data_IF_969796418783
#
_entry.id   IF_969796418783
#
_cell.length_a   1.000
_cell.length_b   1.000
_cell.length_c   1.000
_cell.angle_alpha   90.00
_cell.angle_beta   90.00
_cell.angle_gamma   90.00
#
_symmetry.space_group_name_H-M   'P 1'
#
loop_
_entity.id
_entity.type
_entity.pdbx_description
1 polymer ?
#
# COMPACT_ATOMS: atom_id res chain seq x y z
N UNK A 1 -0.31 1.80 21.64
CA UNK A 1 0.47 1.13 21.58
C UNK A 1 1.65 1.07 20.58
N UNK A 2 0.83 0.47 19.41
CA UNK A 2 1.85 0.20 18.33
C UNK A 2 3.07 2.11 17.87
N UNK A 3 2.12 3.05 17.97
CA UNK A 3 2.79 4.10 17.87
C UNK A 3 3.84 4.38 18.32
N UNK A 4 4.13 3.81 19.94
CA UNK A 4 5.40 3.75 21.05
C UNK A 4 6.50 2.73 20.29
N UNK A 5 5.50 1.70 20.18
CA UNK A 5 7.12 0.64 20.06
C UNK A 5 7.11 0.83 18.20
N UNK A 6 6.51 1.73 17.07
CA UNK A 6 7.20 2.11 15.62
C UNK A 6 8.43 3.18 16.20
N UNK A 7 7.96 3.42 17.28
CA UNK A 7 8.88 4.98 17.52
C UNK A 7 10.27 4.49 18.07
N UNK A 8 10.23 3.27 19.27
CA UNK A 8 11.02 2.96 19.59
C UNK A 8 12.00 2.00 18.70
N UNK A 9 11.49 1.47 17.64
CA UNK A 9 12.75 0.60 16.78
C UNK A 9 12.54 1.97 15.66
N UNK A 10 12.55 2.64 15.72
CA UNK A 10 12.83 3.62 14.54
C UNK A 10 11.86 3.31 13.10
N UNK A 11 10.40 2.56 13.26
CA UNK A 11 9.65 2.19 11.94
C UNK A 11 8.33 3.48 12.19
N UNK A 12 7.82 3.26 11.28
CA UNK A 12 6.73 4.20 10.42
C UNK A 12 5.32 3.89 10.97
N UNK A 13 4.95 4.52 11.60
CA UNK A 13 3.46 3.64 11.45
C UNK A 13 2.02 4.99 10.62
N UNK A 14 1.83 4.16 9.53
CA UNK A 14 0.40 4.80 9.15
C UNK A 14 -0.77 4.22 9.39
N UNK A 15 -1.73 4.75 9.41
CA UNK A 15 -3.07 4.29 9.44
C UNK A 15 -4.05 4.47 8.31
N UNK A 16 -4.29 3.11 8.61
CA UNK A 16 -5.54 2.18 7.57
C UNK A 16 -6.74 3.67 8.03
N UNK A 17 -7.25 4.21 7.17
CA UNK A 17 -8.73 4.66 6.83
C UNK A 17 -8.69 6.27 6.53
N UNK A 18 -9.58 6.90 7.81
CA UNK A 18 -9.95 8.06 7.53
C UNK A 18 -8.55 9.30 7.77
N UNK A 19 -8.41 10.53 6.53
CA UNK A 19 -7.73 11.29 6.63
C UNK A 19 -7.85 12.15 8.68
N UNK A 20 -8.87 12.43 8.70
CA UNK A 20 -8.96 13.08 10.13
C UNK A 20 -8.42 12.20 11.09
N UNK A 21 -8.00 10.67 11.09
CA UNK A 21 -7.58 10.31 12.01
C UNK A 21 -6.42 10.68 12.87
N UNK A 22 -5.27 11.23 11.72
CA UNK A 22 -4.41 12.21 12.21
C UNK A 22 -4.58 12.93 13.28
N UNK A 23 -5.59 14.08 13.17
CA UNK A 23 -6.18 14.54 14.31
C UNK A 23 -6.27 13.73 16.14
N UNK A 24 -6.18 12.63 15.60
CA UNK A 24 -6.45 12.10 16.75
C UNK A 24 -4.82 11.25 17.65
N UNK A 25 -4.30 10.79 16.44
CA UNK A 25 -2.96 10.13 16.58
C UNK A 25 -2.02 10.36 15.69
N UNK A 26 -0.57 10.90 16.24
CA UNK A 26 0.32 11.70 15.79
C UNK A 26 1.49 10.41 15.17
N UNK A 27 0.38 9.93 13.88
CA UNK A 27 1.19 8.60 12.71
C UNK A 27 2.09 9.65 12.23
N UNK A 28 2.90 9.19 11.37
CA UNK A 28 3.42 9.61 10.46
C UNK A 28 2.53 9.24 9.16
N UNK A 29 1.39 8.95 8.84
CA UNK A 29 0.61 9.18 7.35
C UNK A 29 -0.50 8.60 7.38
N UNK A 30 -1.39 8.29 6.42
CA UNK A 30 -2.37 7.68 6.01
C UNK A 30 -2.23 6.54 4.91
N UNK A 31 -2.63 5.38 5.08
CA UNK A 31 -2.98 4.75 4.05
C UNK A 31 -4.67 4.29 3.65
N UNK A 32 -5.00 4.95 2.00
CA UNK A 32 -6.17 4.68 2.24
C UNK A 32 -6.57 3.51 1.67
N UNK A 33 -7.85 3.42 1.72
CA UNK A 33 -8.83 1.90 1.21
C UNK A 33 -8.86 2.88 -0.49
N UNK A 34 -8.80 1.78 -1.46
CA UNK A 34 -9.09 1.71 -2.94
C UNK A 34 -10.70 2.90 -3.40
N UNK A 35 -11.40 2.53 -2.16
CA UNK A 35 -12.95 3.30 -2.28
C UNK A 35 -12.32 4.77 -2.12
N UNK A 36 -11.28 5.08 -0.62
CA UNK A 36 -11.63 6.20 -0.48
C UNK A 36 -10.41 6.97 -1.68
N UNK A 37 -9.38 6.76 -2.04
CA UNK A 37 -8.82 7.15 -3.19
C UNK A 37 -9.32 7.75 -4.42
N UNK A 38 -10.75 6.72 -4.53
CA UNK A 38 -11.49 6.96 -5.81
C UNK A 38 -11.91 8.42 -5.68
N UNK A 39 -12.31 8.35 -4.45
CA UNK A 39 -13.74 9.02 -3.87
C UNK A 39 -13.08 10.74 -3.86
N UNK A 40 -11.45 10.84 -3.92
CA UNK A 40 -11.08 12.20 -3.45
C UNK A 40 -10.18 12.70 -4.41
N UNK A 41 -10.33 14.30 -4.59
CA UNK A 41 -9.91 15.14 -6.14
C UNK A 41 -8.50 15.47 -5.44
N UNK A 42 -8.13 15.55 -4.08
CA UNK A 42 -6.59 16.24 -3.98
C UNK A 42 -5.94 15.53 -2.67
N UNK A 43 -4.70 15.62 -2.40
CA UNK A 43 -4.59 14.94 -1.21
C UNK A 43 -5.04 15.39 0.07
N UNK A 44 -5.29 15.10 0.46
CA UNK A 44 -6.00 15.16 2.09
C UNK A 44 -5.62 15.46 3.36
N UNK A 45 -4.23 15.08 3.11
CA UNK A 45 -3.14 15.89 4.24
C UNK A 45 -2.09 16.59 3.67
N UNK A 46 -1.45 16.85 5.31
CA UNK A 46 0.03 17.46 4.91
C UNK A 46 1.14 16.84 4.36
N UNK A 47 1.64 17.90 3.24
CA UNK A 47 2.89 17.09 2.48
C UNK A 47 4.07 16.77 3.55
N UNK A 48 4.11 16.85 4.61
CA UNK A 48 5.10 16.30 5.58
C UNK A 48 5.12 14.97 6.29
N UNK A 49 3.66 14.49 6.05
CA UNK A 49 3.37 13.45 6.46
C UNK A 49 2.83 12.20 5.30
N UNK A 50 3.34 11.02 4.92
CA UNK A 50 3.27 10.21 4.36
C UNK A 50 1.56 9.82 3.90
N UNK A 51 1.86 9.61 2.47
CA UNK A 51 0.12 9.37 2.45
C UNK A 51 0.55 7.57 1.07
N UNK A 52 -0.61 7.06 1.54
CA UNK A 52 -0.20 5.60 0.42
C UNK A 52 -1.85 5.18 0.48
N UNK A 53 -1.70 4.58 -0.56
CA UNK A 53 -3.82 3.82 -1.20
C UNK A 53 -3.63 2.39 -1.10
N UNK A 54 -4.27 1.44 -0.84
CA UNK A 54 -4.35 0.47 -1.52
C UNK A 54 -5.04 0.75 -2.96
N UNK A 55 -4.28 -0.42 -4.01
CA UNK A 55 -4.53 -0.22 -5.65
C UNK A 55 -4.77 -1.78 -5.94
N UNK A 56 -5.52 -1.67 -7.06
CA UNK A 56 -5.97 -3.03 -7.68
C UNK A 56 -5.69 -3.01 -9.17
N UNK A 57 -5.34 -1.93 -9.85
CA UNK A 57 -5.58 -1.86 -11.33
C UNK A 57 -5.03 -0.60 -11.73
N UNK A 58 -4.48 -0.53 -12.82
CA UNK A 58 -4.09 1.26 -13.57
C UNK A 58 -4.91 2.26 -13.16
N UNK A 59 -6.67 2.68 -12.95
CA UNK A 59 -7.26 3.45 -12.65
C UNK A 59 -6.82 4.12 -11.67
N UNK A 60 -6.91 3.00 -10.43
CA UNK A 60 -6.39 3.85 -9.22
C UNK A 60 -4.85 3.68 -9.34
N UNK A 61 -3.62 3.16 -9.66
CA UNK A 61 -2.38 3.67 -9.67
C UNK A 61 -2.44 5.21 -10.32
N UNK A 62 -3.07 5.54 -11.37
CA UNK A 62 -3.65 6.58 -11.83
C UNK A 62 -4.10 7.68 -10.75
N UNK A 63 -4.94 7.64 -10.33
CA UNK A 63 -5.69 8.13 -9.41
C UNK A 63 -4.85 8.44 -8.26
N UNK A 64 -3.88 7.49 -7.35
CA UNK A 64 -2.80 7.69 -6.62
C UNK A 64 -1.89 8.48 -7.14
N UNK A 65 -1.33 8.43 -8.60
CA UNK A 65 -0.25 9.66 -9.06
C UNK A 65 -0.97 11.03 -9.07
N UNK A 66 -2.21 11.12 -9.38
CA UNK A 66 -2.79 12.41 -8.88
C UNK A 66 -3.17 13.08 -7.32
N UNK A 67 -3.08 12.58 -7.18
CA UNK A 67 -3.09 12.64 -5.46
C UNK A 67 -2.05 12.67 -5.05
N UNK A 68 -0.74 12.37 -5.59
CA UNK A 68 0.62 12.63 -5.05
C UNK A 68 0.80 11.44 -3.93
N UNK A 69 0.03 10.29 -4.21
CA UNK A 69 0.84 9.06 -3.07
C UNK A 69 1.90 8.45 -2.83
N UNK A 70 2.67 8.78 -1.96
CA UNK A 70 4.09 8.52 -1.88
C UNK A 70 4.45 7.45 -2.23
N UNK A 71 3.62 6.24 -1.85
CA UNK A 71 3.75 5.04 -2.17
C UNK A 71 2.18 4.32 -2.52
N UNK A 72 2.28 3.23 -3.32
CA UNK A 72 0.95 2.22 -2.63
C UNK A 72 0.82 0.75 -2.78
N UNK A 73 0.46 -0.32 -2.53
CA UNK A 73 0.09 -1.26 -2.55
C UNK A 73 -0.77 -1.73 -3.48
N UNK A 74 0.28 -2.41 -4.62
CA UNK A 74 -0.92 -3.06 -5.45
C UNK A 74 -1.13 -4.77 -4.97
N UNK A 75 -2.62 -4.99 -5.21
CA UNK A 75 -3.10 -6.48 -5.02
C UNK A 75 -4.22 -6.86 -5.84
N UNK A 76 -4.86 -8.16 -5.03
CA UNK A 76 -4.28 -9.24 -4.76
C UNK A 76 -3.13 -9.81 -5.62
N UNK A 77 -1.50 -9.97 -5.44
CA UNK A 77 -0.88 -10.75 -6.26
C UNK A 77 -1.23 -12.75 -6.39
N UNK A 78 -1.52 -13.16 -5.59
CA UNK A 78 -2.35 -14.49 -5.71
C UNK A 78 -3.48 -14.63 -4.20
N UNK A 79 -4.27 -15.79 -4.29
CA UNK A 79 -5.34 -15.72 -4.12
C UNK A 79 -5.09 -15.85 -2.78
N UNK A 80 -5.99 -15.09 -1.95
CA UNK A 80 -5.41 -14.92 0.00
C UNK A 80 -7.45 -15.25 0.50
N UNK A 81 -7.37 -16.00 1.56
CA UNK A 81 -7.90 -16.28 2.57
C UNK A 81 -8.76 -14.96 2.83
N UNK A 82 -8.39 -13.97 2.69
CA UNK A 82 -9.14 -12.67 3.51
C UNK A 82 -10.09 -12.24 2.53
N UNK A 83 -9.77 -12.68 0.91
CA UNK A 83 -10.89 -12.03 -0.23
C UNK A 83 -10.66 -13.30 -1.22
N UNK A 84 -11.07 -14.46 -1.08
CA UNK A 84 -10.97 -16.20 -1.89
C UNK A 84 -11.41 -15.59 -3.28
N UNK A 85 -12.64 -14.78 -3.73
CA UNK A 85 -13.74 -14.42 -4.56
C UNK A 85 -12.86 -14.06 -5.77
N UNK A 86 -11.67 -12.93 -4.84
CA UNK A 86 -11.12 -11.92 -6.35
C UNK A 86 -9.67 -12.66 -6.84
N UNK A 87 -9.99 -12.80 -8.51
CA UNK A 87 -8.97 -13.42 -8.88
C UNK A 87 -7.62 -12.75 -9.18
N UNK A 88 -6.26 -13.47 -8.62
CA UNK A 88 -5.34 -12.95 -8.06
C UNK A 88 -4.91 -12.13 -9.99
N UNK A 89 -3.98 -10.88 -9.61
CA UNK A 89 -3.39 -10.60 -10.70
C UNK A 89 -1.65 -11.29 -11.41
N UNK A 90 -1.59 -12.43 -10.54
CA UNK A 90 0.12 -12.67 -10.64
C UNK A 90 0.79 -11.58 -11.13
N UNK A 91 2.29 -12.34 -11.41
CA UNK A 91 3.27 -11.41 -11.63
C UNK A 91 3.67 -10.64 -12.54
N UNK A 92 2.95 -11.31 -13.76
CA UNK A 92 2.94 -11.01 -14.99
C UNK A 92 2.29 -9.73 -15.18
N UNK A 93 0.79 -9.61 -14.78
CA UNK A 93 0.51 -8.32 -14.88
C UNK A 93 0.59 -7.14 -13.84
N UNK A 94 1.23 -7.33 -12.87
CA UNK A 94 1.73 -6.61 -11.48
C UNK A 94 2.68 -6.13 -12.43
N UNK A 95 3.59 -6.42 -13.21
CA UNK A 95 4.85 -6.06 -13.38
C UNK A 95 4.60 -4.76 -14.30
N UNK A 96 3.35 -5.09 -15.53
CA UNK A 96 3.30 -4.58 -16.18
C UNK A 96 2.47 -2.98 -15.54
N UNK A 97 2.00 -3.11 -14.56
CA UNK A 97 1.08 -1.90 -13.55
C UNK A 97 2.19 -1.22 -12.86
N UNK A 98 3.05 -2.43 -12.61
CA UNK A 98 4.04 -1.59 -12.09
C UNK A 98 4.97 -0.52 -12.57
N UNK A 99 5.56 -1.05 -14.13
CA UNK A 99 6.30 -0.04 -14.82
C UNK A 99 5.82 0.80 -15.32
N UNK A 100 4.42 0.78 -14.78
CA UNK A 100 3.39 2.49 -15.48
C UNK A 100 3.01 2.97 -14.30
N UNK A 101 3.48 3.25 -13.08
CA UNK A 101 2.83 3.59 -11.68
C UNK A 101 3.21 4.72 -11.39
N UNK A 102 4.46 5.26 -11.94
CA UNK A 102 5.19 6.32 -11.93
C UNK A 102 5.37 6.77 -10.46
N UNK A 103 5.14 5.83 -9.28
CA UNK A 103 5.62 5.32 -7.92
C UNK A 103 6.09 4.65 -7.55
N UNK A 104 6.56 4.48 -6.14
CA UNK A 104 6.79 3.07 -5.50
C UNK A 104 5.33 2.23 -5.35
N UNK A 105 6.07 0.71 -5.66
CA UNK A 105 4.89 -0.15 -5.47
C UNK A 105 5.52 -0.53 -4.81
N UNK A 106 4.63 -1.69 -3.61
CA UNK A 106 4.81 -2.61 -2.52
C UNK A 106 3.84 -3.86 -3.23
N UNK A 107 4.58 -4.53 -3.13
CA UNK A 107 3.34 -6.12 -3.48
C UNK A 107 2.84 -6.60 -2.70
N UNK A 108 1.33 -6.45 -2.37
CA UNK A 108 0.79 -7.45 -1.35
C UNK A 108 -0.42 -8.03 -1.97
N UNK A 109 -0.76 -9.30 -1.07
CA UNK A 109 -1.88 -10.20 -0.86
C UNK A 109 -1.48 -11.13 -1.49
N UNK A 110 -1.08 -12.13 -0.57
CA UNK A 110 -0.49 -13.65 -0.38
C UNK A 110 1.19 -13.22 -0.48
N UNK A 111 1.99 -12.28 0.12
CA UNK A 111 3.63 -12.61 -0.04
C UNK A 111 3.99 -13.03 1.58
N UNK A 112 5.49 -13.65 1.26
CA UNK A 112 5.64 -13.91 2.45
C UNK A 112 7.51 -13.08 2.15
N UNK A 113 8.69 -13.12 3.36
CA UNK A 113 9.51 -12.34 3.51
C UNK A 113 10.22 -13.44 2.06
N UNK A 114 10.22 -14.11 1.45
CA UNK A 114 10.99 -14.89 0.46
C UNK A 114 10.50 -14.23 -0.74
N UNK A 115 9.01 -13.90 -0.80
CA UNK A 115 9.23 -13.27 -2.02
C UNK A 115 9.77 -11.45 -2.29
N UNK A 116 10.16 -10.87 -1.34
CA UNK A 116 10.76 -9.90 -1.63
C UNK A 116 12.21 -9.68 -2.46
N UNK A 117 13.00 -10.35 -2.89
CA UNK A 117 13.74 -10.27 -4.19
C UNK A 117 13.56 -10.63 -5.03
N UNK A 118 11.79 -11.31 -5.51
CA UNK A 118 11.34 -11.76 -6.47
C UNK A 118 10.62 -10.06 -7.17
N UNK A 119 9.69 -9.49 -5.80
CA UNK A 119 9.19 -8.20 -6.08
C UNK A 119 9.99 -7.51 -6.76
N UNK A 120 10.95 -7.12 -5.64
CA UNK A 120 12.29 -6.03 -6.62
C UNK A 120 12.73 -6.45 -7.62
N UNK A 121 13.10 -7.53 -8.58
CA UNK A 121 13.28 -8.23 -9.99
C UNK A 121 12.39 -7.53 -10.73
N UNK A 122 11.00 -7.53 -10.34
CA UNK A 122 9.84 -7.09 -11.14
C UNK A 122 9.21 -5.38 -11.35
N UNK A 123 10.50 -4.63 -10.20
CA UNK A 123 10.20 -3.42 -9.95
C UNK A 123 9.80 -2.79 -9.07
N UNK A 124 9.00 -3.77 -8.36
CA UNK A 124 8.58 -3.39 -6.79
C UNK A 124 9.81 -3.04 -6.05
N UNK A 125 9.69 -1.91 -4.96
CA UNK A 125 10.43 -1.44 -3.57
C UNK A 125 10.32 -2.57 -2.67
N UNK A 126 9.40 -3.83 -2.72
CA UNK A 126 9.70 -4.79 -1.85
C UNK A 126 8.15 -5.46 -1.86
N UNK A 127 7.53 -5.95 -0.25
CA UNK A 127 6.58 -6.35 0.18
C UNK A 127 5.69 -6.12 0.92
N UNK A 128 4.57 -5.99 1.33
CA UNK A 128 3.84 -6.01 2.24
C UNK A 128 3.14 -7.52 2.67
N UNK A 129 2.86 -7.91 3.85
CA UNK A 129 2.45 -9.08 4.42
C UNK A 129 2.02 -8.58 5.98
N UNK A 130 0.68 -9.72 6.49
CA UNK A 130 0.05 -9.74 7.34
C UNK A 130 0.55 -11.04 8.00
N UNK A 131 -0.04 -11.97 7.32
CA UNK A 131 -0.07 -13.24 8.11
C UNK A 131 1.79 -13.90 7.76
N UNK A 132 2.48 -13.73 7.09
CA UNK A 132 3.70 -13.87 7.22
C UNK A 132 4.45 -13.28 8.30
N UNK A 133 3.80 -12.06 9.25
CA UNK A 133 4.73 -11.32 9.95
C UNK A 133 3.84 -11.37 11.19
N UNK A 134 2.99 -11.95 11.11
CA UNK A 134 1.61 -12.19 12.31
C UNK A 134 1.38 -13.20 12.56
N UNK A 135 2.82 -13.94 13.64
CA UNK A 135 2.48 -15.65 13.86
C UNK A 135 1.34 -15.09 15.47
#
# INVERSE_FOLDING_TARGET
RALKLCREYGAKLLLNGEPTLLDRVDADGIHLTSARLMQLDRRPIAENKWLSASTHDQKQLSQAAVLGCDFVTLSPLRTTPSHPEVAPMGWHDFQQLVERAGMPVFALGGMTRFDANHARAVGAQGIASIRDFWK
#
